data_IF_120902483961
#
_entry.id   IF_120902483961
#
_cell.length_a   1.000
_cell.length_b   1.000
_cell.length_c   1.000
_cell.angle_alpha   90.00
_cell.angle_beta   90.00
_cell.angle_gamma   90.00
#
_symmetry.space_group_name_H-M   'P 1'
#
loop_
_entity.id
_entity.type
_entity.pdbx_description
1 polymer ?
#
# COMPACT_ATOMS: atom_id res chain seq x y z
N UNK A 1 -12.15 -7.66 7.85
CA UNK A 1 -12.32 -7.76 9.34
C UNK A 1 -13.48 -8.34 9.36
N UNK A 2 -14.46 -7.65 8.75
CA UNK A 2 -16.13 -8.48 8.93
C UNK A 2 -16.27 -9.60 9.22
N UNK A 3 -15.98 -10.28 7.47
CA UNK A 3 -15.78 -11.54 7.57
C UNK A 3 -15.25 -12.62 8.53
N UNK A 4 -14.12 -12.35 8.91
CA UNK A 4 -13.05 -13.06 9.54
C UNK A 4 -14.15 -13.08 11.02
N UNK A 5 -14.14 -12.03 11.66
CA UNK A 5 -14.93 -12.08 12.66
C UNK A 5 -16.79 -12.10 13.03
N UNK A 6 -17.33 -12.31 11.61
CA UNK A 6 -18.68 -12.55 11.75
C UNK A 6 -19.37 -11.07 12.09
N UNK A 7 -18.85 -10.60 11.63
CA UNK A 7 -19.57 -9.26 12.34
C UNK A 7 -20.31 -8.44 11.02
N UNK A 8 -21.74 -8.48 11.40
CA UNK A 8 -22.38 -7.02 10.28
C UNK A 8 -22.68 -5.68 10.39
N UNK A 9 -21.36 -5.14 10.01
CA UNK A 9 -21.23 -4.18 9.93
C UNK A 9 -21.02 -3.57 8.98
N UNK A 10 -21.72 -2.40 8.35
CA UNK A 10 -21.48 -1.98 6.92
C UNK A 10 -20.25 -1.24 6.46
N UNK A 11 -19.98 -1.73 5.57
CA UNK A 11 -18.57 -1.73 4.61
C UNK A 11 -17.87 -0.44 4.75
N UNK A 12 -19.18 1.22 4.84
CA UNK A 12 -19.12 2.44 4.58
C UNK A 12 -17.98 2.94 6.26
N UNK A 13 -18.26 2.40 6.91
CA UNK A 13 -17.80 2.31 8.32
C UNK A 13 -15.95 1.96 8.43
N UNK A 14 -15.38 3.39 8.48
CA UNK A 14 -14.03 3.26 8.09
C UNK A 14 -13.14 2.96 9.63
N UNK A 15 -13.94 3.24 10.50
CA UNK A 15 -13.27 3.54 11.88
C UNK A 15 -13.72 2.27 12.65
N UNK A 16 -12.24 2.33 13.52
CA UNK A 16 -12.65 0.33 14.83
C UNK A 16 -13.60 1.37 15.48
N UNK A 17 -14.49 -0.06 15.67
CA UNK A 17 -15.75 -0.04 16.63
C UNK A 17 -15.02 -0.83 18.09
N UNK A 18 -15.45 -0.38 19.50
CA UNK A 18 -15.33 -1.04 20.10
C UNK A 18 -15.86 -2.60 20.07
N UNK A 19 -16.89 -2.76 19.49
CA UNK A 19 -16.91 -4.39 18.98
C UNK A 19 -16.44 -5.16 18.30
N UNK A 20 -15.49 -4.41 17.53
CA UNK A 20 -14.39 -5.08 16.66
C UNK A 20 -13.33 -5.41 17.31
N UNK A 21 -12.82 -4.76 18.73
CA UNK A 21 -12.16 -5.50 19.99
C UNK A 21 -12.66 -6.14 20.13
N UNK A 22 -13.79 -5.95 21.00
CA UNK A 22 -14.13 -7.64 21.87
C UNK A 22 -14.55 -8.92 21.01
N UNK A 23 -15.23 -8.56 19.65
CA UNK A 23 -14.72 -10.04 18.74
C UNK A 23 -13.69 -10.59 18.46
N UNK A 24 -12.97 -9.61 18.52
CA UNK A 24 -11.10 -10.00 18.16
C UNK A 24 -10.43 -10.50 19.28
N UNK A 25 -10.79 -10.00 20.71
CA UNK A 25 -10.62 -10.65 22.12
C UNK A 25 -11.15 -11.93 22.03
N UNK A 26 -12.22 -12.35 21.94
CA UNK A 26 -13.19 -13.39 21.93
C UNK A 26 -12.30 -14.53 20.68
N UNK A 27 -12.20 -14.06 19.63
CA UNK A 27 -11.78 -14.91 18.41
C UNK A 27 -10.51 -15.52 19.32
N UNK A 28 -9.46 -14.67 19.73
CA UNK A 28 -8.16 -14.86 20.32
C UNK A 28 -8.13 -16.26 21.03
N UNK A 29 -9.07 -15.80 22.21
CA UNK A 29 -9.82 -16.45 23.01
C UNK A 29 -9.87 -18.20 22.55
N UNK A 30 -10.71 -17.98 21.71
CA UNK A 30 -11.61 -18.79 21.38
C UNK A 30 -10.04 -19.90 20.87
N UNK A 31 -9.61 -19.52 19.74
CA UNK A 31 -8.44 -19.79 19.27
C UNK A 31 -7.37 -20.61 19.68
N UNK A 32 -6.82 -20.27 21.23
CA UNK A 32 -6.42 -20.27 21.98
C UNK A 32 -6.97 -22.45 22.73
N UNK A 33 -8.43 -22.08 22.80
CA UNK A 33 -8.65 -23.48 23.53
C UNK A 33 -9.33 -24.23 21.90
N UNK A 34 -8.55 -24.12 21.57
CA UNK A 34 -8.56 -24.97 20.31
C UNK A 34 -9.99 -24.93 18.65
N UNK A 35 -10.93 -23.59 19.39
CA UNK A 35 -12.02 -23.15 18.71
C UNK A 35 -11.62 -22.51 17.23
N UNK A 36 -11.39 -23.18 15.97
CA UNK A 36 -11.00 -22.61 15.17
C UNK A 36 -9.54 -23.00 13.96
N UNK A 37 -9.13 -22.37 13.15
CA UNK A 37 -8.01 -22.60 12.33
C UNK A 37 -6.94 -21.88 12.29
N UNK A 38 -5.43 -21.66 12.85
CA UNK A 38 -4.61 -20.40 12.75
C UNK A 38 -5.22 -20.50 10.99
N UNK A 39 -4.40 -19.06 10.86
CA UNK A 39 -4.60 -18.60 9.49
C UNK A 39 -3.18 -18.78 8.71
N UNK A 40 -3.00 -19.09 7.81
CA UNK A 40 -1.94 -19.36 7.02
C UNK A 40 -1.25 -17.74 6.20
N UNK A 41 -0.58 -17.02 6.77
CA UNK A 41 0.26 -16.14 6.31
C UNK A 41 0.96 -15.76 4.67
N UNK A 42 0.96 -17.29 4.47
CA UNK A 42 1.11 -17.31 3.19
C UNK A 42 0.39 -17.83 2.26
N UNK A 43 -0.70 -17.84 1.92
CA UNK A 43 -2.07 -18.23 1.36
C UNK A 43 -2.19 -16.90 0.88
N UNK A 44 -2.36 -16.70 -0.92
CA UNK A 44 -2.44 -15.44 -1.45
C UNK A 44 -3.92 -15.12 -0.84
N UNK A 45 -4.88 -15.10 -0.05
CA UNK A 45 -6.20 -14.64 0.42
C UNK A 45 -5.84 -13.56 1.02
N UNK A 46 -4.29 -13.87 2.19
CA UNK A 46 -4.03 -12.60 2.99
C UNK A 46 -2.78 -12.07 2.42
N UNK A 47 -2.88 -11.91 1.24
CA UNK A 47 -2.00 -10.92 0.54
C UNK A 47 -2.61 -10.62 -0.85
N UNK A 48 -1.96 -8.86 -0.91
CA UNK A 48 -3.00 -8.01 -1.85
C UNK A 48 -1.76 -7.41 -2.72
N UNK A 49 -1.83 -7.42 -3.88
CA UNK A 49 -1.40 -6.79 -5.25
C UNK A 49 -1.65 -5.62 -5.26
N UNK A 50 -0.56 -4.50 -4.98
CA UNK A 50 -0.55 -2.70 -4.65
C UNK A 50 0.17 -2.83 -6.12
N UNK A 51 -0.20 -1.88 -7.42
CA UNK A 51 -0.02 -1.77 -8.14
C UNK A 51 1.02 -0.16 -7.90
N UNK A 52 1.86 0.67 -8.98
CA UNK A 52 2.56 1.66 -8.69
C UNK A 52 1.26 2.87 -8.74
N UNK A 53 0.29 2.50 -9.54
CA UNK A 53 -1.22 3.73 -9.14
C UNK A 53 -1.49 3.72 -7.55
N UNK A 54 -1.50 2.95 -6.82
CA UNK A 54 -1.95 2.71 -5.59
C UNK A 54 -0.94 3.13 -4.55
N UNK A 55 0.57 2.88 -4.86
CA UNK A 55 1.16 3.24 -4.02
C UNK A 55 1.64 5.06 -4.31
N UNK A 56 1.69 5.50 -5.77
CA UNK A 56 1.66 7.02 -6.13
C UNK A 56 0.57 7.68 -5.60
N UNK A 57 -1.16 7.06 -5.46
CA UNK A 57 -2.35 7.77 -4.77
C UNK A 57 -1.79 7.66 -3.09
N UNK A 58 -0.95 7.13 -2.56
CA UNK A 58 -0.70 7.19 -0.59
C UNK A 58 0.05 8.58 -0.91
N UNK A 59 1.70 8.49 -1.68
CA UNK A 59 2.45 10.11 -1.98
C UNK A 59 1.26 10.69 -2.46
N UNK A 60 0.19 11.23 -3.23
CA UNK A 60 -0.55 12.07 -3.79
C UNK A 60 -1.39 12.22 -2.54
N UNK A 61 -1.84 11.83 -1.30
CA UNK A 61 -2.32 12.09 -0.97
C UNK A 61 -1.51 12.90 0.69
N UNK A 62 -0.73 12.57 0.52
CA UNK A 62 -0.02 13.13 1.54
C UNK A 62 0.37 14.68 1.04
N UNK A 63 0.88 14.68 -0.53
CA UNK A 63 1.20 15.88 -1.49
C UNK A 63 -0.38 16.55 -1.08
N UNK A 64 -1.39 16.26 -1.06
CA UNK A 64 -2.38 17.16 -0.77
C UNK A 64 -2.97 17.88 0.56
N UNK A 65 -2.29 17.07 1.35
CA UNK A 65 -1.51 17.73 2.82
C UNK A 65 -0.92 18.40 3.24
N UNK A 66 0.00 18.04 2.45
CA UNK A 66 0.83 19.52 2.17
C UNK A 66 0.45 20.84 1.71
N UNK A 67 -0.22 20.95 0.67
CA UNK A 67 -0.66 21.80 -0.13
C UNK A 67 -1.74 22.61 0.70
N UNK A 68 -2.75 21.39 1.41
CA UNK A 68 -3.83 22.34 2.89
C UNK A 68 -2.90 23.23 3.14
N UNK A 69 -2.18 22.71 4.26
CA UNK A 69 -1.15 23.45 5.45
C UNK A 69 -0.38 24.46 4.64
N UNK A 70 -0.04 24.66 3.35
CA UNK A 70 0.46 25.94 2.49
C UNK A 70 -0.82 26.61 2.48
N UNK A 71 -1.79 26.24 2.17
CA UNK A 71 -2.60 26.90 1.71
C UNK A 71 -3.52 27.39 2.78
N UNK A 72 -3.73 26.96 4.02
CA UNK A 72 -3.85 27.62 5.11
C UNK A 72 -3.15 28.43 6.05
N UNK A 73 -1.88 28.69 5.35
CA UNK A 73 -0.73 29.12 5.86
C UNK A 73 -0.79 30.88 5.35
N UNK A 74 -1.28 30.93 4.08
CA UNK A 74 -1.37 31.53 3.17
C UNK A 74 -2.61 32.94 3.53
N UNK A 75 -3.52 31.83 3.59
CA UNK A 75 -5.42 32.51 3.94
C UNK A 75 -4.51 33.13 5.44
N UNK A 76 -4.03 32.71 6.21
CA UNK A 76 -3.82 33.39 7.41
C UNK A 76 -3.17 34.57 7.36
N UNK A 77 -1.71 34.32 6.68
CA UNK A 77 -0.87 35.42 6.30
C UNK A 77 -1.75 36.67 5.40
N UNK A 78 -2.67 36.71 4.61
CA UNK A 78 -3.08 37.36 3.57
C UNK A 78 -4.46 38.12 4.41
N UNK A 79 -4.77 36.92 5.78
CA UNK A 79 -5.94 37.75 6.03
C UNK A 79 -5.53 38.91 7.56
N UNK A 80 -4.19 38.91 7.76
CA UNK A 80 -3.18 39.88 8.67
C UNK A 80 -3.06 40.99 8.29
N UNK A 81 -2.51 40.64 6.64
CA UNK A 81 -2.55 42.14 5.80
C UNK A 81 -3.28 43.00 5.05
N UNK A 82 -4.53 42.59 5.71
CA UNK A 82 -6.07 42.46 4.43
C UNK A 82 -6.37 42.75 2.54
N UNK A 83 -5.21 42.00 2.51
CA UNK A 83 -5.23 41.46 1.32
C UNK A 83 -6.14 40.55 0.58
N UNK A 84 -7.36 40.21 -0.03
CA UNK A 84 -8.17 39.66 -0.79
C UNK A 84 -7.18 38.52 -1.37
N UNK A 85 -7.35 37.30 -0.86
CA UNK A 85 -6.61 36.23 -1.65
C UNK A 85 -7.66 35.61 -2.65
N UNK A 86 -6.87 35.77 -4.01
CA UNK A 86 -7.11 34.78 -5.10
C UNK A 86 -6.91 33.93 -4.85
N UNK A 87 -7.67 32.96 -5.64
CA UNK A 87 -7.41 31.45 -5.89
C UNK A 87 -6.08 30.62 -6.60
N UNK A 88 -5.63 31.78 -7.67
CA UNK A 88 -4.41 31.57 -8.17
C UNK A 88 -2.65 31.80 -7.24
N UNK A 89 -3.54 32.60 -6.43
CA UNK A 89 -1.98 33.08 -5.41
C UNK A 89 -2.09 31.89 -4.26
N UNK A 90 -3.05 31.29 -3.85
CA UNK A 90 -3.36 30.14 -2.82
C UNK A 90 -2.96 29.19 -3.33
N UNK A 91 -3.07 28.28 -4.60
CA UNK A 91 -2.77 26.99 -4.86
C UNK A 91 -0.99 26.91 -5.91
N UNK A 92 -0.63 26.58 -5.35
CA UNK A 92 0.87 26.26 -5.46
C UNK A 92 0.89 24.78 -6.60
N UNK A 93 1.51 24.56 -7.61
CA UNK A 93 1.93 23.03 -8.35
C UNK A 93 3.00 22.44 -7.38
N UNK A 94 3.87 23.74 -7.18
CA UNK A 94 5.13 22.76 -6.87
C UNK A 94 5.20 21.52 -5.78
N UNK A 95 4.11 21.60 -4.36
CA UNK A 95 4.31 20.04 -3.76
C UNK A 95 3.62 19.44 -4.38
N UNK A 96 2.90 18.96 -5.51
CA UNK A 96 2.48 17.78 -5.92
C UNK A 96 3.52 17.22 -7.16
N UNK A 97 4.21 18.82 -8.13
CA UNK A 97 5.05 18.73 -8.80
C UNK A 97 6.30 17.37 -8.15
N UNK A 98 7.05 18.35 -7.10
CA UNK A 98 8.37 17.49 -5.99
C UNK A 98 7.85 16.08 -5.88
N UNK A 99 6.58 16.03 -5.61
CA UNK A 99 6.08 14.39 -4.69
C UNK A 99 6.55 13.64 -5.91
N UNK A 100 5.68 14.18 -7.32
CA UNK A 100 5.42 13.22 -8.25
C UNK A 100 7.05 12.81 -8.80
N UNK A 101 7.97 14.07 -8.83
CA UNK A 101 9.29 13.74 -9.43
C UNK A 101 10.51 13.03 -8.23
N UNK A 102 10.24 13.20 -7.17
CA UNK A 102 10.80 12.08 -5.77
C UNK A 102 10.22 10.78 -6.20
N UNK A 103 8.87 10.30 -6.29
CA UNK A 103 8.47 8.76 -6.16
C UNK A 103 9.41 8.20 -6.97
N UNK A 104 9.33 8.74 -8.93
CA UNK A 104 10.08 7.82 -9.64
C UNK A 104 11.23 7.81 -9.65
N UNK A 105 11.90 8.98 -9.30
CA UNK A 105 13.20 9.16 -9.04
C UNK A 105 13.92 8.21 -8.02
N UNK A 106 13.24 8.25 -6.57
CA UNK A 106 13.57 7.16 -5.17
C UNK A 106 12.84 6.01 -5.42
N UNK A 107 12.11 5.63 -5.62
CA UNK A 107 10.90 4.88 -5.43
C UNK A 107 11.64 3.26 -5.77
N UNK A 108 11.77 2.54 -4.99
CA UNK A 108 12.46 1.43 -5.19
C UNK A 108 11.82 0.05 -6.19
N UNK A 109 10.68 0.37 -6.34
CA UNK A 109 9.73 -0.25 -7.53
C UNK A 109 9.87 0.62 -8.84
N UNK A 110 10.53 1.45 -8.74
CA UNK A 110 10.74 2.29 -10.24
C UNK A 110 12.09 2.21 -10.70
N UNK A 111 11.60 1.34 -11.70
CA UNK A 111 12.98 0.27 -12.12
C UNK A 111 12.89 0.82 -13.84
N UNK A 112 14.50 0.84 -14.29
CA UNK A 112 14.79 0.64 -15.60
C UNK A 112 14.10 -0.31 -16.39
N UNK A 113 13.53 -0.01 -17.39
CA UNK A 113 13.08 -1.29 -18.55
C UNK A 113 13.63 -2.09 -18.86
N UNK A 114 13.82 -3.44 -18.56
CA UNK A 114 14.82 -4.49 -19.41
C UNK A 114 14.18 -4.33 -20.90
N UNK A 115 15.17 -4.01 -21.66
CA UNK A 115 14.95 -3.76 -23.10
C UNK A 115 15.65 -4.82 -24.20
N UNK A 116 16.34 -5.64 -23.31
CA UNK A 116 17.28 -6.61 -23.99
C UNK A 116 16.32 -7.85 -25.18
N UNK A 117 15.07 -7.76 -24.87
CA UNK A 117 14.36 -8.59 -26.33
C UNK A 117 13.02 -8.03 -25.53
N UNK A 118 11.43 -8.43 -26.77
CA UNK A 118 10.46 -8.51 -26.11
C UNK A 118 9.53 -9.31 -25.09
N UNK A 119 10.46 -10.76 -24.58
CA UNK A 119 9.72 -11.17 -24.11
C UNK A 119 10.28 -10.60 -22.48
N UNK A 120 11.49 -10.25 -22.69
CA UNK A 120 12.10 -9.78 -21.43
C UNK A 120 11.40 -8.60 -20.64
N UNK A 121 10.90 -7.65 -21.58
CA UNK A 121 9.92 -6.46 -21.38
C UNK A 121 8.58 -6.92 -21.25
N UNK A 122 8.10 -8.44 -21.54
CA UNK A 122 6.85 -8.50 -21.02
C UNK A 122 6.76 -8.90 -19.69
N UNK A 123 8.24 -9.74 -19.36
CA UNK A 123 7.96 -10.34 -18.40
C UNK A 123 8.69 -9.48 -17.00
N UNK A 124 8.94 -8.45 -17.24
CA UNK A 124 9.69 -7.37 -16.22
C UNK A 124 8.31 -6.71 -16.02
N UNK A 125 7.16 -6.42 -17.01
CA UNK A 125 6.38 -5.43 -16.71
C UNK A 125 5.13 -6.15 -15.96
N UNK A 126 5.28 -7.34 -16.15
CA UNK A 126 4.41 -8.69 -15.20
C UNK A 126 5.02 -8.82 -14.15
N UNK A 127 6.44 -8.64 -13.36
CA UNK A 127 7.01 -8.80 -12.37
C UNK A 127 6.26 -8.54 -10.96
N UNK A 128 5.81 -9.58 -10.04
CA UNK A 128 5.46 -9.06 -8.80
C UNK A 128 6.97 -9.23 -8.09
N UNK A 129 6.80 -8.01 -6.80
CA UNK A 129 7.77 -7.96 -5.32
C UNK A 129 7.11 -7.89 -4.32
N UNK A 130 7.20 -9.07 -4.03
CA UNK A 130 7.05 -8.98 -2.07
C UNK A 130 8.30 -7.24 -1.15
N UNK A 131 9.25 -6.85 -1.63
CA UNK A 131 10.45 -6.06 -0.77
C UNK A 131 9.40 -4.67 -1.85
N UNK A 132 9.53 -3.54 -0.99
CA UNK A 132 9.85 -2.60 -0.75
C UNK A 132 9.29 -1.65 0.40
N UNK A 133 9.07 -0.43 0.76
CA UNK A 133 8.00 0.17 1.55
C UNK A 133 6.83 -0.72 1.99
N UNK A 134 6.53 -1.03 3.56
CA UNK A 134 5.05 -1.80 3.52
C UNK A 134 5.22 -3.22 3.12
N UNK A 135 6.18 -3.79 2.60
CA UNK A 135 6.54 -5.30 1.89
C UNK A 135 7.46 -5.57 2.92
N UNK A 136 8.35 -6.24 3.06
CA UNK A 136 9.17 -7.52 3.17
C UNK A 136 10.45 -6.52 3.13
N UNK A 137 11.23 -6.57 3.79
CA UNK A 137 13.14 -6.30 3.66
C UNK A 137 13.82 -7.18 3.50
N UNK A 138 15.06 -7.12 3.02
CA UNK A 138 15.71 -8.59 2.37
C UNK A 138 16.18 -9.36 3.82
N UNK A 139 16.36 -8.64 5.08
CA UNK A 139 16.67 -8.98 5.83
C UNK A 139 15.71 -9.83 6.87
N UNK A 140 13.77 -9.92 6.46
CA UNK A 140 12.75 -10.18 7.09
C UNK A 140 12.42 -10.85 6.31
N UNK A 141 13.00 -11.23 5.24
CA UNK A 141 12.10 -11.99 4.12
C UNK A 141 13.13 -13.55 4.69
N UNK A 142 12.34 -14.22 5.56
CA UNK A 142 12.56 -15.46 5.92
C UNK A 142 12.08 -16.25 4.96
N UNK A 143 13.19 -17.43 5.28
CA UNK A 143 12.69 -18.72 4.10
C UNK A 143 11.39 -19.00 3.87
N UNK A 144 10.47 -19.06 4.62
CA UNK A 144 8.91 -19.61 4.37
C UNK A 144 8.54 -18.77 3.57
N UNK A 145 8.68 -17.71 3.07
CA UNK A 145 7.97 -16.89 1.72
C UNK A 145 8.37 -17.40 0.77
N UNK A 146 9.57 -18.20 0.47
CA UNK A 146 9.98 -18.67 -0.95
C UNK A 146 9.22 -19.85 -1.30
N UNK A 147 8.40 -20.22 -0.08
CA UNK A 147 8.29 -21.89 -0.53
C UNK A 147 6.89 -21.16 -1.59
N UNK A 148 6.78 -22.56 -2.28
CA UNK A 148 5.62 -22.31 -3.10
C UNK A 148 4.39 -23.20 -2.52
N UNK A 149 3.11 -22.13 -2.15
CA UNK A 149 1.57 -21.81 -1.98
C UNK A 149 1.15 -22.65 -2.66
N UNK A 150 0.09 -23.71 -2.53
CA UNK A 150 -0.82 -24.30 -3.46
C UNK A 150 -1.72 -23.43 -3.81
N UNK A 151 -1.79 -22.41 -3.09
CA UNK A 151 -2.94 -20.71 -3.56
C UNK A 151 -1.96 -20.16 -4.47
N UNK A 152 -0.85 -20.65 -5.20
CA UNK A 152 -0.23 -19.64 -6.09
C UNK A 152 -0.50 -20.91 -7.82
N UNK A 153 -1.29 -21.99 -7.77
CA UNK A 153 -1.61 -22.27 -9.04
C UNK A 153 -2.94 -21.58 -9.59
N UNK A 154 -2.20 -21.70 -11.01
CA UNK A 154 -3.15 -20.93 -11.92
C UNK A 154 -3.19 -19.05 -11.81
N UNK A 155 -2.24 -18.87 -10.75
CA UNK A 155 -1.95 -16.92 -10.40
C UNK A 155 -0.66 -16.57 -11.04
N UNK A 156 0.35 -17.34 -10.06
CA UNK A 156 1.87 -16.98 -10.10
C UNK A 156 2.45 -17.89 -10.87
N UNK A 157 3.51 -18.10 -11.75
CA UNK A 157 4.66 -18.76 -11.82
C UNK A 157 5.31 -19.55 -10.95
N UNK A 158 5.10 -20.51 -10.41
CA UNK A 158 6.17 -21.11 -9.14
C UNK A 158 7.65 -21.27 -9.75
N UNK A 159 7.62 -21.56 -11.35
CA UNK A 159 9.55 -22.04 -11.71
C UNK A 159 10.15 -20.49 -11.92
N UNK A 160 9.26 -19.37 -12.41
CA UNK A 160 9.89 -18.33 -12.47
C UNK A 160 10.34 -17.38 -11.56
N UNK A 161 11.88 -17.52 -11.21
CA UNK A 161 12.43 -16.37 -10.32
C UNK A 161 11.58 -14.87 -10.55
N UNK A 162 10.81 -14.51 -11.18
CA UNK A 162 10.09 -13.05 -10.89
C UNK A 162 9.41 -13.11 -10.05
N UNK A 163 9.72 -13.63 -9.00
CA UNK A 163 9.39 -12.81 -7.88
C UNK A 163 10.84 -12.99 -7.02
N UNK A 164 11.59 -11.99 -7.78
CA UNK A 164 12.86 -11.46 -7.10
C UNK A 164 12.48 -10.67 -6.35
N UNK A 165 13.57 -11.73 -4.90
CA UNK A 165 13.64 -11.22 -3.76
C UNK A 165 14.96 -10.55 -4.14
N UNK A 166 15.26 -9.52 -4.55
CA UNK A 166 16.60 -8.61 -4.25
C UNK A 166 16.31 -7.22 -3.87
#
# INVERSE_FOLDING_TARGET
>A
MNRRLNLNIPQNNTFLLPRDILAAADHLIGMKFGMGTLDDMNHLKNKRIRSIADLLQDQFRLAMVRLENIVRGTICGANRHKLIPTPQNLVTSTPLTTTYESFFELHPLSQVLDRTNPLTQIVHGRKLSYLGPRGLTGQTANFRIRDIHPSHYGRICPIEKGISLF
#
